data_IF_705316126162
#
_entry.id   IF_705316126162
#
_cell.length_a   1.000
_cell.length_b   1.000
_cell.length_c   1.000
_cell.angle_alpha   90.00
_cell.angle_beta   90.00
_cell.angle_gamma   90.00
#
_symmetry.space_group_name_H-M   'P 1'
#
loop_
_entity.id
_entity.type
_entity.pdbx_description
1 polymer ?
#
# COMPACT_ATOMS: atom_id res chain seq x y z
N UNK A 1 -13.55 -10.66 -1.88
CA UNK A 1 -12.04 -10.99 -2.38
C UNK A 1 -11.10 -10.90 -1.42
N UNK A 2 -10.14 -11.89 -0.92
CA UNK A 2 -9.24 -11.76 0.25
C UNK A 2 -7.97 -10.80 -0.96
N UNK A 3 -7.88 -9.77 0.67
CA UNK A 3 -6.91 -8.93 -0.42
C UNK A 3 -5.61 -8.23 0.55
N UNK A 4 -4.60 -7.91 0.37
CA UNK A 4 -3.73 -7.13 1.50
C UNK A 4 -4.11 -5.64 1.64
N UNK A 5 -3.88 -4.93 2.72
CA UNK A 5 -4.38 -3.77 2.62
C UNK A 5 -3.33 -2.73 3.00
N UNK A 6 -3.27 -2.04 1.81
CA UNK A 6 -2.35 -0.35 2.15
C UNK A 6 -3.16 0.52 2.71
N UNK A 7 -2.82 0.74 3.85
CA UNK A 7 -3.69 1.98 4.78
C UNK A 7 -2.83 3.44 4.47
N UNK A 8 -3.66 4.02 4.84
CA UNK A 8 -3.18 5.52 4.96
C UNK A 8 -2.35 6.38 3.92
N UNK A 9 -2.35 5.72 2.58
CA UNK A 9 -2.18 6.26 1.82
C UNK A 9 -2.53 7.92 1.73
N UNK A 10 -1.79 8.87 1.30
CA UNK A 10 -2.34 10.40 0.90
C UNK A 10 -3.27 10.24 -0.05
N UNK A 11 -4.36 11.49 -0.17
CA UNK A 11 -5.67 11.77 -0.87
C UNK A 11 -5.11 11.57 -2.25
N UNK A 12 -3.73 12.22 -2.32
CA UNK A 12 -3.64 12.84 -3.49
C UNK A 12 -3.31 11.12 -4.44
N UNK A 13 -2.62 10.20 -3.79
CA UNK A 13 -2.29 8.97 -4.34
C UNK A 13 -3.96 8.13 -4.67
N UNK A 14 -4.30 8.43 -3.62
CA UNK A 14 -5.54 7.72 -4.25
C UNK A 14 -6.53 8.15 -5.00
N UNK A 15 -6.49 9.64 -5.48
CA UNK A 15 -6.58 10.58 -6.84
C UNK A 15 -6.12 9.95 -7.83
N UNK A 16 -4.75 9.42 -7.86
CA UNK A 16 -4.39 9.49 -9.13
C UNK A 16 -5.02 7.73 -9.64
N UNK A 17 -4.94 6.95 -8.28
CA UNK A 17 -4.81 5.56 -8.90
C UNK A 17 -6.69 5.90 -9.34
N UNK A 18 -7.76 6.50 -8.58
CA UNK A 18 -9.10 6.37 -8.88
C UNK A 18 -9.25 7.12 -11.06
N UNK A 19 -8.06 7.56 -10.69
CA UNK A 19 -7.91 8.54 -12.50
C UNK A 19 -7.20 7.30 -12.99
N UNK A 20 -6.45 6.27 -12.56
CA UNK A 20 -6.39 4.87 -14.00
C UNK A 20 -4.70 5.12 -14.12
N UNK A 21 -4.36 6.76 -13.80
CA UNK A 21 -2.96 6.64 -13.40
C UNK A 21 -1.92 5.62 -13.18
N UNK A 22 -0.87 5.31 -13.84
CA UNK A 22 -0.09 4.07 -13.28
C UNK A 22 1.49 4.88 -12.96
N UNK A 23 0.95 4.57 -11.50
CA UNK A 23 1.88 4.96 -10.38
C UNK A 23 2.75 4.34 -9.62
N UNK A 24 4.32 4.56 -9.44
CA UNK A 24 4.90 3.89 -8.73
C UNK A 24 5.04 4.88 -7.32
N UNK A 25 4.83 3.96 -6.71
CA UNK A 25 4.50 4.82 -5.28
C UNK A 25 5.65 4.23 -4.24
N UNK A 26 6.54 4.86 -3.66
CA UNK A 26 7.11 4.54 -2.85
C UNK A 26 6.51 4.51 -1.33
N UNK A 27 7.00 2.99 -1.16
CA UNK A 27 6.04 2.86 0.46
C UNK A 27 7.54 2.55 1.83
N UNK A 28 7.14 3.28 2.84
CA UNK A 28 7.85 3.59 3.81
C UNK A 28 7.33 3.18 5.39
N UNK A 29 6.11 3.46 5.32
CA UNK A 29 5.51 3.05 6.32
C UNK A 29 5.57 1.81 7.14
N UNK A 30 6.24 1.44 7.85
CA UNK A 30 5.95 -0.22 8.58
C UNK A 30 5.42 -1.10 7.83
N UNK A 31 4.24 -0.80 8.18
CA UNK A 31 2.89 -1.44 8.19
C UNK A 31 2.76 -2.05 6.54
N UNK A 32 2.24 -0.44 5.98
CA UNK A 32 2.88 -1.23 4.16
C UNK A 32 3.62 -1.82 3.80
N UNK A 33 5.02 -1.52 4.68
CA UNK A 33 6.30 -2.29 4.02
C UNK A 33 6.07 -3.80 4.22
N UNK A 34 5.94 -4.12 5.37
CA UNK A 34 5.27 -5.57 5.90
C UNK A 34 4.17 -5.98 5.05
N UNK A 35 3.53 -5.43 4.59
CA UNK A 35 2.15 -6.24 3.50
C UNK A 35 2.98 -5.99 2.87
N UNK A 36 3.96 -5.57 1.77
CA UNK A 36 4.48 -5.33 0.42
C UNK A 36 5.28 -6.62 0.70
N UNK A 37 6.13 -7.09 1.80
CA UNK A 37 6.72 -8.12 1.60
C UNK A 37 6.36 -9.08 1.11
N UNK A 38 4.67 -9.34 1.44
CA UNK A 38 4.28 -10.85 1.58
C UNK A 38 3.01 -10.83 -0.14
N UNK A 39 3.22 -9.45 -0.73
CA UNK A 39 2.56 -9.49 -2.31
C UNK A 39 3.30 -10.11 -3.18
N UNK A 40 3.21 -10.62 -4.32
CA UNK A 40 3.72 -10.54 -5.71
C UNK A 40 2.97 -9.83 -7.01
N UNK A 41 4.17 -9.88 -7.66
CA UNK A 41 3.65 -9.21 -9.26
C UNK A 41 2.26 -9.88 -9.77
N UNK A 42 1.64 -9.39 -9.96
CA UNK A 42 -0.17 -9.76 -10.35
C UNK A 42 -0.94 -10.06 -9.66
N UNK A 43 -0.59 -9.52 -7.66
CA UNK A 43 -1.59 -9.92 -6.58
C UNK A 43 -2.64 -8.32 -6.28
N UNK A 44 -3.57 -9.26 -5.86
CA UNK A 44 -4.50 -7.82 -6.19
C UNK A 44 -4.23 -7.43 -4.16
N UNK A 45 -4.51 -6.21 -4.58
CA UNK A 45 -4.57 -5.19 -3.02
C UNK A 45 -5.70 -4.22 -3.19
N UNK A 46 -5.74 -3.92 -1.70
CA UNK A 46 -6.71 -3.08 -1.38
C UNK A 46 -6.48 -1.72 -0.92
N UNK A 47 -6.41 -0.85 -1.35
CA UNK A 47 -5.61 0.93 -1.23
C UNK A 47 -6.41 1.51 -0.22
N UNK A 48 -6.76 2.43 0.34
CA UNK A 48 -7.04 2.80 1.03
C UNK A 48 -6.53 4.40 1.72
N UNK A 49 -7.01 5.66 1.71
CA UNK A 49 -6.62 6.83 2.54
C UNK A 49 -6.87 6.60 4.15
N UNK A 50 -7.62 5.69 4.78
CA UNK A 50 -8.10 5.40 6.25
C UNK A 50 -7.02 4.54 6.77
N UNK A 51 -6.48 5.66 7.86
CA UNK A 51 -5.36 5.25 8.91
C UNK A 51 -5.41 3.44 9.23
N UNK A 52 -4.44 3.12 9.13
CA UNK A 52 -4.04 1.23 9.56
C UNK A 52 -5.14 1.65 10.76
N UNK A 53 -5.22 1.95 11.75
CA UNK A 53 -6.14 1.27 13.00
C UNK A 53 -7.57 1.94 12.83
N UNK A 54 -7.97 2.53 11.15
CA UNK A 54 -9.20 2.82 11.19
C UNK A 54 -10.22 1.82 10.02
N UNK A 55 -9.01 0.84 9.41
CA UNK A 55 -9.38 0.03 8.65
C UNK A 55 -10.44 -0.91 9.52
N UNK A 56 -11.72 -1.04 8.87
CA UNK A 56 -12.82 -1.12 9.83
C UNK A 56 -14.07 -1.99 8.66
N UNK A 57 -14.90 -2.82 9.03
CA UNK A 57 -15.69 -3.02 7.98
C UNK A 57 -16.64 -1.86 7.65
N UNK A 58 -16.78 -1.73 5.94
CA UNK A 58 -16.96 -0.61 5.74
C UNK A 58 -16.39 0.19 5.35
N UNK A 59 -15.28 0.19 5.26
CA UNK A 59 -14.30 1.28 4.70
C UNK A 59 -13.88 1.21 3.19
N UNK A 60 -13.72 2.14 2.72
CA UNK A 60 -13.98 2.04 1.10
C UNK A 60 -12.64 2.60 0.83
N UNK A 61 -11.82 2.28 -0.36
CA UNK A 61 -10.84 2.25 -1.16
C UNK A 61 -11.09 2.09 -2.46
N UNK A 62 -9.34 1.81 -3.12
CA UNK A 62 -9.35 1.14 -4.67
C UNK A 62 -8.79 -0.27 -4.87
N UNK A 63 -9.39 -1.10 -5.62
CA UNK A 63 -8.71 -2.34 -5.71
C UNK A 63 -7.91 -2.55 -6.60
N UNK A 64 -6.44 -2.38 -6.44
CA UNK A 64 -5.43 -2.08 -7.33
C UNK A 64 -4.60 -3.46 -7.84
N UNK A 65 -4.01 -3.47 -8.60
CA UNK A 65 -3.04 -5.19 -9.13
C UNK A 65 -1.66 -4.83 -9.12
N UNK A 66 -0.96 -5.25 -8.47
CA UNK A 66 0.12 -5.10 -8.31
C UNK A 66 1.20 -5.42 -9.67
N UNK A 67 1.56 -4.24 -10.55
CA UNK A 67 2.45 -4.34 -11.62
C UNK A 67 3.92 -4.35 -11.76
N UNK A 68 4.49 -3.88 -10.65
CA UNK A 68 6.08 -4.12 -10.37
C UNK A 68 6.33 -3.77 -8.48
N UNK A 69 6.97 -4.60 -8.13
CA UNK A 69 7.45 -4.58 -7.17
C UNK A 69 9.20 -4.56 -7.02
N UNK A 70 9.88 -3.59 -6.57
CA UNK A 70 11.18 -3.74 -6.10
C UNK A 70 11.48 -3.19 -4.83
N UNK A 71 12.61 -3.89 -4.11
CA UNK A 71 12.97 -3.36 -2.77
C UNK A 71 13.80 -2.63 -2.74
N UNK A 72 14.24 -1.75 -2.21
CA UNK A 72 15.83 -0.47 -2.42
C UNK A 72 16.12 -0.83 -1.02
N UNK A 73 17.86 -0.16 -0.95
CA UNK A 73 18.19 -0.09 0.20
C UNK A 73 19.38 1.21 -0.18
N UNK A 74 19.14 2.40 0.80
CA UNK A 74 19.68 3.44 0.31
C UNK A 74 20.35 3.33 1.59
N UNK A 75 21.80 3.54 1.64
CA UNK A 75 23.12 3.55 2.42
C UNK A 75 23.65 5.02 2.24
N UNK A 76 23.29 6.41 3.67
CA UNK A 76 23.89 7.18 3.76
C UNK A 76 25.12 7.26 4.94
N UNK A 77 26.23 7.38 4.19
CA UNK A 77 27.19 7.51 5.17
C UNK A 77 27.97 9.33 5.06
N UNK A 78 28.04 9.78 6.71
CA UNK A 78 28.42 10.93 6.80
C UNK A 78 29.42 10.88 8.20
N UNK A 79 30.63 11.34 7.69
CA UNK A 79 31.50 11.36 8.86
C UNK A 79 32.79 12.49 8.52
N UNK A 80 33.31 12.99 10.00
CA UNK A 80 34.51 13.47 9.73
C UNK A 80 35.41 12.89 10.76
N UNK A 81 36.47 14.12 11.00
CA UNK A 81 38.02 13.43 11.35
C UNK A 81 37.60 13.02 13.13
N UNK A 82 36.55 13.19 13.83
CA UNK A 82 35.62 12.72 15.54
C UNK A 82 34.57 11.91 15.29
N UNK A 83 34.06 11.61 14.20
CA UNK A 83 32.48 11.04 14.11
C UNK A 83 32.22 10.53 12.80
N UNK A 84 32.20 8.92 12.67
CA UNK A 84 31.30 8.32 11.61
C UNK A 84 30.12 7.64 11.61
N UNK A 85 28.98 8.41 11.64
CA UNK A 85 27.62 8.01 11.15
C UNK A 85 27.58 7.17 9.76
N UNK A 86 26.65 5.84 9.81
CA UNK A 86 26.29 5.27 8.49
C UNK A 86 24.29 5.14 8.72
N UNK A 87 23.87 5.21 7.63
CA UNK A 87 22.15 5.49 7.93
C UNK A 87 21.73 4.65 6.92
N UNK A 88 21.46 3.24 7.04
CA UNK A 88 20.82 2.74 6.39
C UNK A 88 19.22 3.13 5.99
N UNK A 89 18.55 2.65 5.44
CA UNK A 89 16.85 3.27 4.75
C UNK A 89 16.59 2.33 3.76
N UNK A 90 15.25 1.15 3.89
CA UNK A 90 14.45 0.30 3.26
C UNK A 90 13.67 0.94 3.23
N UNK A 91 12.84 0.89 1.55
CA UNK A 91 11.44 0.82 1.21
C UNK A 91 11.47 0.08 0.11
N UNK A 92 9.65 -0.28 -0.67
CA UNK A 92 9.95 -0.77 -1.32
C UNK A 92 9.10 0.44 -2.56
N UNK A 93 8.99 0.12 -3.91
CA UNK A 93 8.67 0.66 -4.66
C UNK A 93 7.51 -0.45 -5.61
N UNK A 94 6.09 0.16 -5.21
CA UNK A 94 5.19 -0.60 -5.89
C UNK A 94 4.92 -0.28 -7.06
N UNK A 95 4.49 -0.59 -8.36
CA UNK A 95 3.61 0.02 -9.20
C UNK A 95 2.19 -0.73 -9.32
N UNK A 96 1.59 -0.03 -9.11
CA UNK A 96 -0.42 -0.14 -9.31
C UNK A 96 -1.03 0.06 -9.93
N UNK A 97 -1.99 -0.77 -10.86
CA UNK A 97 -2.95 -0.37 -11.28
C UNK A 97 -4.17 -0.76 -11.12
N UNK A 98 -5.36 0.43 -11.15
CA UNK A 98 -6.32 0.58 -10.98
C UNK A 98 -7.27 -0.99 -11.71
N UNK A 99 -7.90 -1.52 -10.84
CA UNK A 99 -9.09 -2.56 -11.40
C UNK A 99 -10.31 -1.97 -11.46
N UNK A 100 -11.07 -1.58 -10.05
CA UNK A 100 -12.16 -0.88 -9.27
C UNK A 100 -11.99 -0.79 -7.71
N UNK A 101 -13.63 -0.35 -7.86
CA UNK A 101 -13.43 -0.15 -6.26
C UNK A 101 -14.03 -0.82 -5.42
N UNK A 102 -13.55 -0.51 -4.26
CA UNK A 102 -13.64 -2.09 -3.17
C UNK A 102 -14.29 -1.63 -1.39
N UNK A 103 -14.41 -2.23 -1.26
CA UNK A 103 -15.61 -2.15 0.58
C UNK A 103 -15.12 -3.42 1.33
N UNK A 104 -14.52 -3.27 2.29
CA UNK A 104 -13.92 -3.82 3.13
C UNK A 104 -15.22 -4.72 4.09
N UNK A 105 -15.52 -5.71 3.37
CA UNK A 105 -16.51 -6.96 4.08
C UNK A 105 -15.69 -7.14 5.56
N UNK A 106 -14.83 -7.60 6.27
CA UNK A 106 -14.10 -8.09 7.01
C UNK A 106 -12.66 -8.17 7.00
N UNK A 107 -12.48 -7.51 8.46
CA UNK A 107 -10.86 -7.58 8.32
C UNK A 107 -10.37 -8.69 8.97
N UNK A 108 -9.46 -9.76 8.11
CA UNK A 108 -9.00 -11.10 8.56
C UNK A 108 -7.67 -11.16 9.63
N UNK A 109 -6.89 -10.19 9.05
CA UNK A 109 -5.52 -10.25 9.72
C UNK A 109 -5.09 -8.72 9.76
N UNK A 110 -4.73 -8.14 11.00
CA UNK A 110 -4.59 -6.63 11.42
C UNK A 110 -3.59 -6.77 12.84
N UNK A 111 -2.46 -7.44 12.95
CA UNK A 111 -1.79 -7.60 14.00
C UNK A 111 -0.81 -6.40 13.92
N UNK A 112 -0.06 -5.94 15.12
CA UNK A 112 0.93 -5.45 14.99
C UNK A 112 2.11 -5.71 14.61
N UNK A 113 2.96 -5.25 13.54
CA UNK A 113 4.03 -6.18 12.49
C UNK A 113 3.57 -7.27 11.92
N UNK A 114 2.16 -7.78 11.50
CA UNK A 114 1.87 -8.43 10.31
C UNK A 114 1.24 -7.50 9.27
N UNK A 115 0.82 -8.31 8.63
CA UNK A 115 0.24 -8.07 7.07
C UNK A 115 -0.90 -8.08 7.75
N UNK A 116 -1.38 -6.66 7.01
CA UNK A 116 -3.05 -6.55 7.25
C UNK A 116 -3.72 -7.22 6.01
N UNK A 117 -4.91 -7.55 6.39
CA UNK A 117 -5.32 -8.69 5.12
C UNK A 117 -7.27 -8.46 5.93
N UNK A 118 -7.25 -7.95 4.14
CA UNK A 118 -8.97 -8.09 4.44
C UNK A 118 -9.79 -8.63 3.32
N UNK A 119 -11.33 -9.20 3.72
CA UNK A 119 -12.20 -9.34 2.66
C UNK A 119 -12.60 -8.66 2.26
N UNK A 120 -12.63 -7.99 0.74
CA UNK A 120 -13.18 -7.04 -0.06
C UNK A 120 -14.27 -7.19 -0.86
N UNK A 121 -15.05 -6.71 -0.71
CA UNK A 121 -16.41 -6.77 -1.54
C UNK A 121 -16.06 -5.56 -2.96
N UNK A 122 -15.52 -6.18 -4.36
CA UNK A 122 -15.85 -5.41 -5.44
C UNK A 122 -16.76 -4.86 -5.49
N UNK A 123 -16.92 -2.95 -5.82
CA UNK A 123 -18.22 -2.26 -6.29
C UNK A 123 -17.85 -1.54 -7.90
N UNK A 124 -19.34 -1.92 -8.25
CA UNK A 124 -19.10 -1.63 -9.41
C UNK A 124 -19.09 -0.02 -9.37
N UNK A 125 -17.79 0.51 -10.00
CA UNK A 125 -17.83 1.71 -10.07
C UNK A 125 -19.15 2.40 -11.05
N UNK A 126 -20.36 2.91 -10.03
CA UNK A 126 -21.28 3.83 -11.18
C UNK A 126 -20.48 4.95 -11.63
N UNK A 127 -20.35 4.76 -13.26
CA UNK A 127 -19.70 6.07 -13.61
C UNK A 127 -21.14 7.17 -13.75
N UNK A 128 -21.08 8.10 -12.68
CA UNK A 128 -21.74 8.78 -12.78
C UNK A 128 -21.50 9.79 -14.00
N UNK A 129 -21.86 10.03 -14.76
CA UNK A 129 -21.88 10.57 -16.04
C UNK A 129 -22.05 12.08 -16.24
#
# INVERSE_FOLDING_TARGET
MKCVVLSGLSNNTMRDLENRILRTIEIRSPHNFVSVLHITVGDPVFVSSTSHGDITTGTTGVIARVQQLDIIMHSVVQGNNLFYEERETQMARIQLTTEGAGRVRTVLHSELGGVTVSDVEERPIYAAW
#
